data_IF_847362303750
#
_entry.id   IF_847362303750
#
_cell.length_a   1.000
_cell.length_b   1.000
_cell.length_c   1.000
_cell.angle_alpha   90.00
_cell.angle_beta   90.00
_cell.angle_gamma   90.00
#
_symmetry.space_group_name_H-M   'P 1'
#
loop_
_entity.id
_entity.type
_entity.pdbx_description
1 polymer ?
#
# COMPACT_ATOMS: atom_id res chain seq x y z
N UNK A 1 -4.19 -4.04 -82.00
CA UNK A 1 -4.93 -4.34 -80.59
C UNK A 1 -3.85 -4.86 -79.72
N UNK A 2 -3.07 -3.44 -78.87
CA UNK A 2 -2.39 -3.79 -77.66
C UNK A 2 -2.93 -3.71 -76.47
N UNK A 3 -3.09 -4.88 -75.53
CA UNK A 3 -3.77 -4.72 -74.43
C UNK A 3 -2.80 -4.08 -73.37
N UNK A 4 -2.54 -3.25 -72.43
CA UNK A 4 -1.55 -3.36 -71.59
C UNK A 4 -2.25 -3.55 -69.52
N UNK A 5 -1.33 -4.14 -69.89
CA UNK A 5 -2.11 -4.64 -68.21
C UNK A 5 -1.29 -3.88 -67.03
N UNK A 6 -2.26 -2.83 -66.47
CA UNK A 6 -1.75 -2.49 -65.25
C UNK A 6 -1.57 -3.34 -63.66
N UNK A 7 -0.74 -3.40 -63.78
CA UNK A 7 -0.30 -4.15 -62.09
C UNK A 7 -0.57 -3.27 -61.19
N UNK A 8 -1.31 -3.23 -60.69
CA UNK A 8 -2.11 -2.72 -59.03
C UNK A 8 -0.68 -2.91 -58.06
N UNK A 9 0.17 -1.67 -57.22
CA UNK A 9 1.14 -2.31 -56.36
C UNK A 9 0.52 -2.51 -54.95
N UNK A 10 -0.21 -3.16 -54.35
CA UNK A 10 -1.08 -3.18 -53.08
C UNK A 10 0.32 -2.90 -52.12
N UNK A 11 0.30 -1.77 -51.18
CA UNK A 11 1.11 -0.76 -50.06
C UNK A 11 0.47 -1.97 -49.00
N UNK A 12 1.33 -2.83 -48.37
CA UNK A 12 0.71 -3.01 -47.21
C UNK A 12 1.64 -2.21 -45.80
N UNK A 13 0.51 -1.47 -45.68
CA UNK A 13 1.18 -0.84 -44.36
C UNK A 13 1.14 -1.45 -43.28
N UNK A 14 2.32 -1.87 -42.58
CA UNK A 14 2.74 -2.67 -41.17
C UNK A 14 2.12 -1.40 -40.13
N UNK A 15 1.29 -1.95 -39.16
CA UNK A 15 0.64 -1.21 -37.99
C UNK A 15 1.37 -2.08 -37.23
N UNK A 16 2.26 -0.95 -37.03
CA UNK A 16 3.46 -1.29 -35.91
C UNK A 16 2.13 -1.41 -34.38
N UNK A 17 2.25 -2.37 -33.99
CA UNK A 17 1.81 -2.38 -32.63
C UNK A 17 2.86 -1.69 -31.42
N UNK A 18 2.60 -0.72 -30.95
CA UNK A 18 2.90 -0.07 -30.09
C UNK A 18 3.81 -1.03 -28.94
N UNK A 19 5.42 -1.17 -29.01
CA UNK A 19 5.63 -2.27 -27.71
C UNK A 19 5.41 -1.52 -26.56
N UNK A 20 4.70 -2.39 -25.86
CA UNK A 20 4.10 -2.59 -24.39
C UNK A 20 5.61 -2.60 -23.70
N UNK A 21 5.63 -1.08 -23.11
CA UNK A 21 7.15 -1.06 -22.33
C UNK A 21 6.78 -2.07 -21.16
N UNK A 22 7.78 -2.93 -21.22
CA UNK A 22 7.65 -3.86 -19.74
C UNK A 22 7.54 -2.67 -18.73
N UNK A 23 6.44 -2.72 -17.97
CA UNK A 23 7.08 -1.61 -16.74
C UNK A 23 8.40 -1.79 -16.09
N UNK A 24 9.06 -1.43 -15.82
CA UNK A 24 10.33 -1.22 -14.99
C UNK A 24 9.53 -1.05 -13.76
N UNK A 25 9.80 -2.45 -12.62
CA UNK A 25 9.54 -2.41 -11.72
C UNK A 25 10.08 -0.89 -11.02
N UNK A 26 9.19 0.48 -11.28
CA UNK A 26 9.19 1.19 -10.14
C UNK A 26 9.95 1.10 -8.62
N UNK A 27 10.97 1.99 -8.85
CA UNK A 27 12.02 2.43 -7.91
C UNK A 27 10.56 2.37 -6.40
N UNK A 28 11.22 2.03 -5.11
CA UNK A 28 10.41 1.64 -3.85
C UNK A 28 11.33 2.44 -2.88
N UNK A 29 10.85 2.67 -1.98
CA UNK A 29 11.42 2.79 -0.56
C UNK A 29 10.22 1.70 0.33
N UNK A 30 10.25 1.58 1.74
CA UNK A 30 10.11 0.53 2.59
C UNK A 30 10.05 0.70 4.06
N UNK A 31 8.88 0.70 4.71
CA UNK A 31 8.58 0.79 6.12
C UNK A 31 8.64 -0.67 7.06
N UNK A 32 9.42 -1.32 7.34
CA UNK A 32 8.82 -2.11 7.93
C UNK A 32 7.98 -2.10 9.36
N UNK A 33 6.97 -2.14 9.69
CA UNK A 33 6.67 -1.88 11.24
C UNK A 33 5.87 -3.14 11.72
N UNK A 34 5.72 -3.47 12.92
CA UNK A 34 5.53 -4.23 14.00
C UNK A 34 4.55 -3.79 14.66
N UNK A 35 3.85 -4.90 15.00
CA UNK A 35 2.37 -4.79 15.46
C UNK A 35 2.80 -3.74 16.83
N UNK A 36 1.97 -2.69 17.18
CA UNK A 36 2.11 -2.33 18.06
C UNK A 36 0.80 -2.60 19.68
N UNK A 37 0.04 -2.21 19.43
CA UNK A 37 -1.23 -2.27 19.97
C UNK A 37 -2.87 -2.38 18.90
N UNK A 38 -3.78 -2.66 19.89
CA UNK A 38 -5.24 -2.59 19.27
C UNK A 38 -6.03 -1.53 20.21
N UNK A 39 -6.92 -0.90 19.90
CA UNK A 39 -7.76 -0.27 20.33
C UNK A 39 -9.09 0.30 19.16
N UNK A 40 -9.73 0.80 20.59
CA UNK A 40 -11.64 0.99 19.64
C UNK A 40 -10.98 2.28 19.19
N UNK A 41 -10.31 2.87 18.31
CA UNK A 41 -9.80 4.21 18.67
C UNK A 41 -9.31 4.93 17.05
N UNK A 42 -10.14 5.76 16.55
CA UNK A 42 -9.64 6.36 14.88
C UNK A 42 -9.64 8.02 15.50
N UNK A 43 -8.03 8.44 15.66
CA UNK A 43 -7.48 9.71 15.45
C UNK A 43 -7.84 10.91 14.31
N UNK A 44 -8.58 10.09 13.39
CA UNK A 44 -8.79 11.07 12.26
C UNK A 44 -10.71 10.73 12.38
N UNK A 45 -11.17 10.11 12.05
CA UNK A 45 -12.40 9.72 11.84
C UNK A 45 -13.11 9.98 12.76
N UNK A 46 -12.88 9.96 14.33
CA UNK A 46 -13.32 9.85 15.39
C UNK A 46 -12.18 10.27 16.69
N UNK A 47 -12.09 11.40 16.30
CA UNK A 47 -10.62 12.05 17.20
C UNK A 47 -11.36 12.25 18.72
N UNK A 48 -10.55 12.35 19.53
CA UNK A 48 -10.70 12.42 20.66
C UNK A 48 -12.18 11.58 21.56
N UNK A 49 -12.33 10.81 20.72
CA UNK A 49 -13.72 9.82 21.03
C UNK A 49 -12.89 8.09 21.39
N UNK A 50 -12.16 8.05 22.31
CA UNK A 50 -11.93 6.81 22.39
C UNK A 50 -12.94 5.50 23.10
N UNK A 51 -12.71 4.40 22.26
CA UNK A 51 -13.59 3.62 22.12
C UNK A 51 -14.56 3.47 21.40
N UNK A 52 -15.42 4.78 20.74
CA UNK A 52 -16.32 4.61 19.59
C UNK A 52 -15.93 4.83 18.04
N UNK A 53 -14.80 3.76 17.80
CA UNK A 53 -14.71 3.16 16.79
C UNK A 53 -14.77 1.51 16.77
N UNK A 54 -14.98 0.78 15.57
CA UNK A 54 -14.33 -0.20 15.63
C UNK A 54 -13.24 -0.55 16.12
N UNK A 55 -13.35 -1.87 16.26
CA UNK A 55 -11.50 -2.21 16.90
C UNK A 55 -10.50 -2.15 15.45
N UNK A 56 -9.28 -1.64 16.08
CA UNK A 56 -8.40 -0.94 15.08
C UNK A 56 -6.53 -2.14 15.53
N UNK A 57 -6.12 -2.15 14.67
CA UNK A 57 -4.86 -2.70 14.89
C UNK A 57 -3.58 -1.84 13.82
N UNK A 58 -3.03 -1.12 14.96
CA UNK A 58 -1.93 0.04 15.11
C UNK A 58 -0.63 -0.66 15.02
N UNK A 59 0.45 -0.22 13.87
CA UNK A 59 1.30 -0.48 13.72
C UNK A 59 2.65 0.85 13.70
N UNK A 60 3.72 0.98 13.99
CA UNK A 60 4.56 1.91 14.03
C UNK A 60 4.46 2.91 15.10
N UNK A 61 3.67 3.51 15.15
CA UNK A 61 4.32 4.30 16.60
C UNK A 61 3.48 3.55 17.60
N UNK A 62 3.97 4.20 18.38
CA UNK A 62 3.78 3.39 19.66
C UNK A 62 2.35 4.11 20.78
N UNK A 63 2.21 5.15 20.46
CA UNK A 63 1.37 5.81 21.56
C UNK A 63 -0.05 6.04 20.43
N UNK A 64 -0.23 5.26 19.19
CA UNK A 64 -1.47 6.14 18.64
C UNK A 64 -2.79 6.12 19.36
N UNK A 65 -3.75 6.83 19.62
CA UNK A 65 -4.72 6.95 20.43
C UNK A 65 -5.94 7.57 19.54
N UNK A 66 -6.99 7.93 20.08
CA UNK A 66 -7.89 9.06 19.56
C UNK A 66 -7.37 10.68 20.07
N UNK A 67 -6.39 10.88 20.93
CA UNK A 67 -5.93 12.06 21.08
C UNK A 67 -4.56 12.35 20.03
N UNK A 68 -4.62 11.65 19.43
CA UNK A 68 -2.90 11.61 18.68
C UNK A 68 -3.14 13.03 17.86
N UNK A 69 -1.66 13.54 17.86
CA UNK A 69 -1.79 14.06 17.60
C UNK A 69 -0.20 14.59 16.41
N UNK A 70 0.22 15.51 15.87
CA UNK A 70 1.37 15.55 15.28
C UNK A 70 2.64 15.17 16.21
N UNK A 71 2.17 16.24 17.05
CA UNK A 71 3.09 16.52 17.98
C UNK A 71 3.64 15.26 19.26
N UNK A 72 2.30 14.49 19.79
CA UNK A 72 2.41 13.20 20.45
C UNK A 72 3.15 12.62 19.26
N UNK A 73 2.83 12.10 18.52
CA UNK A 73 3.09 11.16 17.45
C UNK A 73 4.55 11.17 16.76
N UNK A 74 5.42 12.73 17.34
CA UNK A 74 6.68 13.00 16.74
C UNK A 74 7.27 12.58 18.06
N UNK A 75 7.40 12.54 19.50
CA UNK A 75 7.74 12.33 20.86
C UNK A 75 7.70 10.60 21.11
N UNK A 76 6.43 9.91 20.61
CA UNK A 76 6.51 8.27 20.59
C UNK A 76 7.97 7.85 20.22
N UNK A 77 8.05 7.14 20.47
CA UNK A 77 8.80 5.66 19.98
C UNK A 77 7.84 4.78 18.80
N UNK A 78 8.72 4.22 17.64
CA UNK A 78 8.42 3.51 16.72
C UNK A 78 8.92 2.23 16.69
N UNK A 79 7.73 1.11 16.59
CA UNK A 79 8.27 0.06 15.89
C UNK A 79 8.47 0.00 14.39
N UNK A 80 8.71 0.63 13.28
CA UNK A 80 8.91 0.87 11.65
C UNK A 80 11.31 0.93 12.25
N UNK A 81 11.21 -0.03 11.22
CA UNK A 81 12.24 0.30 10.41
C UNK A 81 12.27 0.67 9.00
N UNK A 82 13.10 2.22 8.82
CA UNK A 82 13.81 2.70 9.43
C UNK A 82 12.99 3.69 10.75
N UNK A 83 13.68 4.29 12.00
CA UNK A 83 12.89 4.48 12.79
C UNK A 83 12.42 6.26 12.92
N UNK A 84 13.50 6.78 11.52
CA UNK A 84 12.87 8.30 11.31
C UNK A 84 11.54 8.26 11.09
N UNK A 85 11.02 7.10 10.70
CA UNK A 85 9.42 6.33 10.51
C UNK A 85 8.88 6.57 11.43
N UNK A 86 7.82 7.55 12.56
CA UNK A 86 6.82 7.92 13.78
C UNK A 86 5.89 7.94 13.62
N UNK A 87 5.73 7.81 11.98
CA UNK A 87 3.64 7.87 11.12
C UNK A 87 3.00 6.42 12.11
N UNK A 88 1.60 6.98 12.54
CA UNK A 88 0.71 6.31 12.76
C UNK A 88 0.20 5.33 11.59
N UNK A 89 0.26 4.26 11.68
CA UNK A 89 -1.03 3.13 10.45
C UNK A 89 -1.54 2.24 11.22
N UNK A 90 -3.21 2.31 10.71
CA UNK A 90 -4.02 1.45 11.36
C UNK A 90 -4.86 1.09 10.36
N UNK A 91 -5.34 -0.63 10.52
CA UNK A 91 -6.60 -0.88 9.59
C UNK A 91 -7.43 -1.74 10.85
N UNK A 92 -8.66 -2.09 10.54
CA UNK A 92 -9.24 -3.08 11.09
C UNK A 92 -8.57 -4.05 11.42
N UNK A 93 -9.14 -4.70 12.59
CA UNK A 93 -8.74 -5.92 13.59
C UNK A 93 -9.55 -7.09 12.77
N UNK A 94 -8.27 -7.98 12.05
CA UNK A 94 -8.86 -9.25 11.89
C UNK A 94 -9.54 -10.02 12.72
N UNK A 95 -10.57 -10.79 12.82
CA UNK A 95 -11.22 -11.80 13.85
C UNK A 95 -11.13 -12.79 13.37
N UNK A 96 -11.25 -14.12 13.73
CA UNK A 96 -10.79 -15.03 13.44
C UNK A 96 -11.33 -16.06 14.46
N UNK A 97 -12.61 -16.36 14.28
CA UNK A 97 -13.93 -17.42 15.49
C UNK A 97 -14.21 -16.42 16.57
N UNK A 98 -14.45 -15.06 16.32
CA UNK A 98 -14.34 -14.22 17.18
C UNK A 98 -13.14 -13.86 17.77
N UNK A 99 -12.14 -13.74 17.72
CA UNK A 99 -10.94 -13.54 18.47
C UNK A 99 -10.04 -12.74 17.90
N UNK A 100 -9.47 -11.46 17.90
CA UNK A 100 -8.35 -10.76 17.20
C UNK A 100 -7.12 -11.30 16.94
N UNK A 101 -6.60 -11.19 15.87
CA UNK A 101 -5.49 -12.00 14.98
C UNK A 101 -4.48 -10.45 15.02
N UNK A 102 -3.80 -10.48 15.56
CA UNK A 102 -2.65 -9.85 15.63
C UNK A 102 -1.86 -9.97 14.47
N UNK A 103 -1.49 -8.84 13.67
CA UNK A 103 -0.70 -9.21 12.25
C UNK A 103 0.48 -8.96 12.86
N UNK A 104 1.59 -10.12 12.31
CA UNK A 104 3.39 -10.49 12.45
C UNK A 104 3.99 -9.02 12.17
N UNK A 105 3.22 -8.21 11.15
CA UNK A 105 4.19 -7.49 10.65
C UNK A 105 3.67 -6.79 9.33
N UNK A 106 3.51 -5.12 9.26
CA UNK A 106 3.24 -4.40 8.45
C UNK A 106 4.41 -3.99 7.50
N UNK A 107 4.44 -4.35 6.08
CA UNK A 107 4.91 -3.59 5.06
C UNK A 107 4.56 -2.61 4.54
N UNK A 108 5.23 -1.19 4.39
CA UNK A 108 4.50 -0.06 4.25
C UNK A 108 5.16 0.40 3.19
N UNK A 109 4.64 0.19 1.61
CA UNK A 109 5.30 0.42 0.64
C UNK A 109 5.23 1.95 -0.22
N UNK A 110 6.58 3.13 -0.15
CA UNK A 110 6.29 4.03 -0.79
C UNK A 110 6.51 3.97 -2.41
N UNK A 111 5.71 4.08 -3.29
CA UNK A 111 6.29 4.18 -4.64
C UNK A 111 6.18 5.48 -5.42
N UNK A 112 6.38 5.71 -6.90
CA UNK A 112 6.14 6.56 -7.77
C UNK A 112 5.23 6.24 -8.82
N UNK A 113 3.91 6.26 -8.83
CA UNK A 113 2.96 6.26 -9.70
C UNK A 113 2.80 7.05 -10.99
N UNK A 114 3.01 8.24 -10.53
CA UNK A 114 2.53 9.49 -11.69
C UNK A 114 3.85 9.46 -12.68
N UNK A 115 3.89 10.28 -13.60
CA UNK A 115 4.65 10.41 -14.42
C UNK A 115 5.48 11.38 -14.29
N UNK A 116 4.76 12.70 -13.22
CA UNK A 116 5.74 13.84 -12.65
C UNK A 116 6.24 12.95 -11.26
N UNK A 117 7.31 14.08 -11.22
CA UNK A 117 7.91 13.45 -9.66
C UNK A 117 6.99 13.68 -8.39
N UNK A 118 7.15 13.53 -7.50
CA UNK A 118 6.53 13.39 -6.20
C UNK A 118 7.01 13.99 -5.31
N UNK A 119 6.27 15.09 -4.55
CA UNK A 119 6.46 15.89 -3.07
C UNK A 119 6.39 14.78 -2.24
N UNK A 120 7.30 14.77 -1.05
CA UNK A 120 6.66 14.67 0.02
C UNK A 120 5.93 14.76 0.76
N UNK A 121 5.34 13.64 1.50
CA UNK A 121 4.13 14.11 1.99
C UNK A 121 4.00 15.09 3.35
N UNK A 122 3.38 16.12 3.61
CA UNK A 122 3.70 17.10 4.31
C UNK A 122 3.34 16.30 5.72
N UNK A 123 3.90 17.31 6.85
CA UNK A 123 3.93 16.81 8.40
C UNK A 123 2.55 16.57 8.50
N UNK A 124 2.08 15.83 9.14
CA UNK A 124 0.15 15.78 9.78
C UNK A 124 -0.74 15.40 8.30
N UNK A 125 -0.24 15.10 7.44
CA UNK A 125 -1.08 14.62 6.26
C UNK A 125 -1.98 13.88 6.99
N UNK A 126 -3.24 13.33 6.83
CA UNK A 126 -4.26 12.57 7.60
C UNK A 126 -4.65 11.68 6.09
N UNK A 127 -4.94 10.45 5.71
CA UNK A 127 -5.20 10.11 4.48
C UNK A 127 -6.17 8.63 5.06
N UNK A 128 -7.23 8.20 4.37
CA UNK A 128 -8.14 7.10 4.66
C UNK A 128 -8.68 6.56 3.42
N UNK A 129 -7.97 5.28 3.22
CA UNK A 129 -8.49 4.44 2.15
C UNK A 129 -9.12 3.49 2.12
N UNK A 130 -9.47 3.03 1.19
CA UNK A 130 -11.09 1.65 0.99
C UNK A 130 -12.23 2.42 1.89
N UNK A 131 -13.03 1.27 2.37
CA UNK A 131 -14.36 1.56 2.07
C UNK A 131 -14.69 0.25 3.48
N UNK A 132 -14.84 1.07 4.90
CA UNK A 132 -15.63 0.54 6.02
C UNK A 132 -16.91 0.14 5.90
N UNK A 133 -17.20 0.62 5.75
CA UNK A 133 -18.79 -0.16 4.95
C UNK A 133 -19.66 -0.62 3.57
N UNK A 134 -18.37 -1.13 3.31
CA UNK A 134 -18.16 -2.08 1.75
C UNK A 134 -19.26 -3.49 2.34
N UNK A 135 -20.42 -3.47 1.91
CA UNK A 135 -21.10 -4.86 1.73
C UNK A 135 -21.10 -5.77 0.30
N UNK A 136 -20.00 -5.36 -0.50
CA UNK A 136 -19.54 -6.44 -1.67
C UNK A 136 -18.11 -5.86 -2.08
N UNK A 137 -17.19 -6.76 -3.04
CA UNK A 137 -15.89 -6.38 -3.47
C UNK A 137 -15.65 -5.12 -3.84
N UNK A 138 -14.55 -4.39 -2.75
CA UNK A 138 -14.16 -3.08 -3.24
C UNK A 138 -13.02 -3.28 -4.67
N UNK A 139 -12.94 -2.46 -5.23
CA UNK A 139 -12.31 -2.57 -6.44
C UNK A 139 -10.69 -3.16 -6.01
N UNK A 140 -10.04 -3.87 -6.70
CA UNK A 140 -8.55 -4.69 -6.20
C UNK A 140 -7.38 -3.37 -6.27
N UNK A 141 -7.74 -2.64 -7.29
CA UNK A 141 -6.50 -0.95 -7.12
C UNK A 141 -6.63 -0.72 -5.46
N UNK A 142 -7.44 -0.37 -4.69
CA UNK A 142 -7.72 0.01 -3.44
C UNK A 142 -7.23 -1.01 -2.63
N UNK A 143 -8.64 -2.20 -2.52
CA UNK A 143 -8.16 -3.38 -0.93
C UNK A 143 -8.32 -4.45 -1.83
N UNK A 144 -7.29 -5.42 -1.25
CA UNK A 144 -7.44 -6.90 -1.87
C UNK A 144 -6.44 -7.84 -0.64
N UNK A 145 -6.89 -9.08 -0.90
CA UNK A 145 -6.32 -10.11 -0.38
C UNK A 145 -4.84 -10.54 -0.91
N UNK A 146 -4.03 -11.44 -0.18
CA UNK A 146 -3.38 -12.74 -1.25
C UNK A 146 -2.77 -13.08 -0.16
N UNK A 147 -1.63 -14.19 -0.81
CA UNK A 147 -0.79 -14.77 0.32
C UNK A 147 0.50 -14.64 0.33
N UNK A 148 0.75 -13.54 0.18
CA UNK A 148 2.38 -12.75 -0.12
C UNK A 148 3.06 -13.51 -1.04
N UNK A 149 4.36 -13.05 -1.35
CA UNK A 149 5.08 -13.85 -2.34
C UNK A 149 5.66 -15.06 -2.82
N UNK A 150 4.93 -16.19 -2.58
CA UNK A 150 5.17 -17.28 -2.86
C UNK A 150 6.45 -18.09 -3.58
N UNK A 151 6.93 -18.89 -3.05
CA UNK A 151 8.20 -19.11 -3.97
C UNK A 151 7.69 -20.90 -4.40
N UNK A 152 8.22 -20.93 -5.85
CA UNK A 152 7.62 -22.17 -6.21
C UNK A 152 9.55 -22.58 -6.89
N UNK A 153 9.43 -24.04 -5.73
CA UNK A 153 10.43 -25.08 -6.46
C UNK A 153 10.19 -25.89 -7.29
N UNK A 154 10.93 -25.74 -8.44
CA UNK A 154 11.43 -26.51 -9.59
C UNK A 154 12.32 -27.59 -9.62
N UNK A 155 12.19 -28.65 -9.90
CA UNK A 155 13.70 -29.68 -10.48
C UNK A 155 13.83 -29.59 -11.58
N UNK A 156 14.86 -29.43 -12.36
CA UNK A 156 15.25 -29.43 -13.79
C UNK A 156 16.54 -30.48 -13.52
N UNK A 157 16.92 -30.66 -15.19
CA UNK A 157 18.50 -31.47 -15.17
C UNK A 157 19.19 -31.19 -14.87
N UNK A 158 19.11 -29.75 -15.01
CA UNK A 158 20.64 -28.96 -14.41
C UNK A 158 20.45 -28.57 -12.94
N UNK A 159 20.03 -29.03 -12.24
CA UNK A 159 19.53 -28.24 -11.07
C UNK A 159 18.04 -28.18 -10.52
N UNK A 160 17.80 -27.31 -9.38
CA UNK A 160 16.55 -27.35 -9.03
C UNK A 160 16.71 -25.71 -8.92
N UNK A 161 15.82 -24.75 -8.66
CA UNK A 161 15.45 -23.32 -8.75
C UNK A 161 14.31 -22.87 -7.67
N UNK A 162 14.00 -21.73 -7.12
CA UNK A 162 13.06 -21.37 -6.82
C UNK A 162 12.76 -19.84 -7.75
N UNK A 163 11.41 -20.01 -8.19
CA UNK A 163 10.44 -18.59 -8.83
C UNK A 163 9.73 -18.03 -7.71
N UNK A 164 9.80 -16.74 -7.83
CA UNK A 164 8.26 -16.20 -7.50
C UNK A 164 7.03 -16.32 -7.67
N UNK A 165 6.23 -16.59 -7.48
CA UNK A 165 4.79 -16.71 -8.20
C UNK A 165 4.02 -15.61 -7.32
N UNK A 166 3.53 -14.67 -8.10
CA UNK A 166 2.84 -13.72 -7.82
C UNK A 166 1.25 -14.41 -7.42
N UNK A 167 0.81 -14.64 -6.00
CA UNK A 167 -0.27 -14.79 -5.63
C UNK A 167 -1.95 -14.01 -6.09
N UNK A 168 -2.61 -15.49 -6.67
CA UNK A 168 -3.65 -14.68 -7.04
C UNK A 168 -4.46 -13.09 -5.96
N UNK A 169 -4.96 -12.36 -6.69
CA UNK A 169 -5.75 -11.44 -5.37
C UNK A 169 -7.20 -12.09 -5.34
N UNK A 170 -7.67 -12.25 -4.17
CA UNK A 170 -9.16 -12.30 -3.60
C UNK A 170 -9.27 -11.00 -3.01
N UNK A 171 -11.22 -10.66 -3.23
CA UNK A 171 -11.92 -9.74 -2.36
C UNK A 171 -11.56 -10.22 -1.10
N UNK A 172 -11.68 -11.66 -0.78
CA UNK A 172 -11.93 -11.79 0.80
C UNK A 172 -10.61 -13.03 1.29
N UNK A 173 -10.32 -12.95 2.69
CA UNK A 173 -9.51 -13.69 3.12
C UNK A 173 -9.37 -14.91 2.33
N UNK A 174 -7.93 -15.29 1.89
CA UNK A 174 -7.46 -16.50 1.01
C UNK A 174 -7.64 -17.43 1.96
N UNK A 175 -7.30 -19.02 2.01
CA UNK A 175 -6.55 -20.16 2.13
C UNK A 175 -5.44 -19.94 1.80
N UNK A 176 -4.59 -19.69 2.40
CA UNK A 176 -2.97 -19.91 2.27
C UNK A 176 -2.14 -21.13 2.09
N UNK A 177 -0.99 -21.31 1.54
CA UNK A 177 -0.70 -22.10 1.22
C UNK A 177 0.46 -22.65 2.91
N UNK A 178 0.51 -23.86 3.47
CA UNK A 178 0.99 -23.85 4.54
C UNK A 178 2.59 -23.41 4.56
N UNK A 179 2.90 -22.17 6.11
CA UNK A 179 3.65 -21.16 6.31
C UNK A 179 3.52 -19.80 5.52
N UNK A 180 2.26 -19.47 4.36
CA UNK A 180 2.52 -18.63 3.64
C UNK A 180 1.63 -17.59 4.30
N UNK A 181 2.22 -16.19 4.87
CA UNK A 181 1.21 -15.70 5.12
C UNK A 181 0.35 -14.66 4.52
N UNK A 182 -1.08 -14.52 4.79
CA UNK A 182 -2.31 -13.65 4.51
C UNK A 182 -2.37 -12.26 4.52
N UNK A 183 -2.41 -11.82 3.72
CA UNK A 183 -1.79 -10.41 3.52
C UNK A 183 -2.82 -9.72 2.87
N UNK A 184 -3.58 -8.44 4.11
CA UNK A 184 -4.91 -7.22 3.71
C UNK A 184 -3.60 -6.67 2.99
N UNK A 185 -3.85 -5.94 1.54
CA UNK A 185 -3.38 -4.66 1.02
C UNK A 185 -4.42 -3.80 0.77
N UNK A 186 -3.99 -2.49 1.37
CA UNK A 186 -4.58 -1.19 1.24
C UNK A 186 -3.58 -0.16 0.31
N UNK A 187 -4.53 0.37 -0.88
CA UNK A 187 -3.58 1.34 -1.77
C UNK A 187 -4.17 3.06 -1.44
N UNK A 188 -3.54 4.14 -0.92
CA UNK A 188 -3.68 5.08 -0.36
C UNK A 188 -3.69 5.70 -1.58
N UNK A 189 -4.81 6.84 -2.26
CA UNK A 189 -4.59 8.09 -3.02
C UNK A 189 -3.06 9.01 -2.90
N UNK A 190 -2.82 8.62 -4.26
CA UNK A 190 -1.51 9.63 -4.28
C UNK A 190 -0.96 10.62 -5.18
N UNK A 191 -2.55 11.40 -5.19
CA UNK A 191 -2.78 12.98 -5.75
C UNK A 191 -3.54 13.79 -4.78
N UNK A 192 -2.95 14.77 -3.83
CA UNK A 192 -3.17 15.87 -3.24
C UNK A 192 -3.37 17.33 -3.59
N UNK A 193 -4.15 18.00 -2.88
CA UNK A 193 -4.91 19.09 -3.39
C UNK A 193 -4.01 20.09 -3.11
N UNK A 194 -2.53 19.80 -2.57
CA UNK A 194 -1.78 20.66 -2.11
C UNK A 194 -1.80 22.18 -1.32
N UNK A 195 -2.84 21.85 -0.06
CA UNK A 195 -3.77 23.06 0.75
C UNK A 195 -3.61 22.21 1.99
N UNK A 196 -4.73 21.17 1.97
CA UNK A 196 -5.45 20.85 3.01
C UNK A 196 -4.41 19.57 3.98
N UNK A 197 -4.35 19.57 4.69
CA UNK A 197 -3.33 18.40 5.62
C UNK A 197 -4.98 17.41 6.05
N UNK A 198 -6.33 17.49 6.04
CA UNK A 198 -7.36 16.86 6.60
C UNK A 198 -8.91 17.59 5.56
N UNK A 199 -9.63 16.98 5.32
CA UNK A 199 -10.86 17.38 4.94
C UNK A 199 -11.93 17.21 5.52
N UNK A 200 -13.25 17.55 5.58
CA UNK A 200 -14.48 17.41 6.38
C UNK A 200 -14.58 16.08 6.42
N UNK A 201 -14.42 15.28 5.41
CA UNK A 201 -14.95 14.12 4.44
C UNK A 201 -13.05 13.11 5.30
N UNK A 202 -12.70 13.83 5.54
CA UNK A 202 -11.29 12.69 5.55
C UNK A 202 -10.81 12.07 4.55
N UNK A 203 -11.36 12.82 3.09
CA UNK A 203 -10.59 11.96 2.02
C UNK A 203 -10.71 12.92 1.11
N UNK A 204 -11.63 14.06 0.37
CA UNK A 204 -11.46 15.06 -0.38
C UNK A 204 -10.49 15.71 -0.77
N UNK A 205 -9.68 15.58 0.55
CA UNK A 205 -7.96 16.41 0.06
C UNK A 205 -7.13 16.20 -0.97
N UNK A 206 -7.70 14.11 -0.81
CA UNK A 206 -6.71 13.12 -1.26
C UNK A 206 -7.47 12.58 -2.95
N UNK A 207 -6.76 12.56 -3.97
CA UNK A 207 -7.35 11.79 -5.20
C UNK A 207 -6.29 10.64 -5.70
N UNK A 208 -6.86 8.91 -6.59
CA UNK A 208 -6.23 8.16 -6.83
C UNK A 208 -5.77 9.60 -8.18
N UNK A 209 -4.93 9.26 -8.76
CA UNK A 209 -3.86 8.98 -10.24
C UNK A 209 -5.00 8.12 -11.22
N UNK A 210 -4.76 9.15 -12.45
CA UNK A 210 -5.48 8.36 -13.79
C UNK A 210 -4.43 8.48 -14.35
N UNK A 211 -3.63 7.18 -15.13
CA UNK A 211 -2.93 7.33 -16.24
C UNK A 211 -1.73 8.03 -15.80
N UNK A 212 -1.35 8.06 -14.67
CA UNK A 212 -0.29 7.96 -14.01
C UNK A 212 -0.31 10.06 -14.17
N UNK A 213 -1.40 10.13 -13.97
CA UNK A 213 -1.47 11.96 -13.63
C UNK A 213 -2.77 11.93 -12.75
N UNK A 214 -2.25 13.08 -11.84
CA UNK A 214 -3.14 13.76 -10.71
C UNK A 214 -4.21 14.72 -11.12
N UNK A 215 -5.67 14.58 -10.98
CA UNK A 215 -6.36 15.30 -11.55
C UNK A 215 -6.53 17.03 -11.24
N UNK A 216 -6.49 17.91 -12.21
CA UNK A 216 -6.81 19.52 -11.70
C UNK A 216 -6.79 19.83 -10.44
N UNK A 217 -8.20 19.28 -9.50
CA UNK A 217 -8.37 19.31 -8.25
C UNK A 217 -7.40 19.16 -7.07
N UNK A 218 -6.40 18.11 -7.26
CA UNK A 218 -5.46 17.60 -6.47
C UNK A 218 -4.13 17.48 -7.29
N UNK A 219 -3.80 18.80 -7.90
CA UNK A 219 -2.44 18.72 -8.90
C UNK A 219 -1.17 18.34 -8.16
N UNK A 220 -0.49 18.00 -7.05
CA UNK A 220 0.40 17.26 -6.21
C UNK A 220 0.23 15.86 -6.32
N UNK A 221 1.40 15.69 -6.97
CA UNK A 221 2.11 13.68 -6.73
C UNK A 221 2.35 13.75 -5.81
N UNK A 222 2.07 13.00 -4.51
CA UNK A 222 2.66 12.38 -3.49
C UNK A 222 2.84 10.62 -3.61
N UNK A 223 4.04 10.50 -2.84
CA UNK A 223 4.75 9.12 -3.00
C UNK A 223 3.05 8.05 -2.62
N UNK A 224 2.81 7.13 -3.80
CA UNK A 224 1.73 6.17 -3.60
C UNK A 224 2.35 4.90 -2.60
N UNK A 225 1.38 5.26 -1.44
CA UNK A 225 1.33 4.39 -0.29
C UNK A 225 0.73 3.32 -0.25
N UNK A 226 1.14 2.29 -0.03
CA UNK A 226 0.49 0.39 0.15
C UNK A 226 0.96 0.42 1.54
N UNK A 227 -0.59 -0.27 2.26
CA UNK A 227 -0.32 -0.70 3.17
C UNK A 227 -0.39 -1.93 3.52
N UNK A 228 0.44 -3.22 3.44
CA UNK A 228 0.44 -4.46 3.35
C UNK A 228 0.59 -5.24 5.05
N UNK A 229 -0.60 -5.51 5.59
CA UNK A 229 -0.97 -6.01 6.60
C UNK A 229 -0.44 -7.53 6.49
N UNK A 230 0.29 -8.06 7.79
CA UNK A 230 0.96 -9.63 7.25
C UNK A 230 0.19 -10.34 8.24
N UNK A 231 -0.69 -11.83 8.05
CA UNK A 231 -1.38 -12.32 9.46
C UNK A 231 -0.86 -13.78 9.39
N UNK A 232 -0.70 -14.30 10.51
CA UNK A 232 -0.21 -15.52 10.85
C UNK A 232 -0.73 -16.73 9.59
N UNK A 233 -0.30 -17.58 8.71
CA UNK A 233 -1.37 -18.62 7.71
C UNK A 233 -2.43 -19.36 9.11
N UNK A 234 -1.48 -19.75 10.05
CA UNK A 234 -2.18 -20.72 10.70
C UNK A 234 -3.42 -20.36 11.76
N UNK A 235 -3.70 -18.65 12.07
CA UNK A 235 -4.79 -18.23 12.91
C UNK A 235 -6.04 -17.83 11.54
N UNK A 236 -5.65 -18.31 10.20
CA UNK A 236 -6.78 -17.58 9.19
C UNK A 236 -7.03 -18.91 8.33
N UNK A 237 -6.21 -20.17 8.15
CA UNK A 237 -6.75 -21.22 7.56
C UNK A 237 -7.50 -22.35 8.08
N UNK A 238 -7.61 -22.43 9.64
CA UNK A 238 -8.83 -23.03 10.25
C UNK A 238 -9.90 -22.54 11.24
N UNK A 239 -9.83 -21.20 10.57
CA UNK A 239 -10.86 -20.28 11.22
C UNK A 239 -12.41 -20.77 10.00
N UNK A 240 -13.38 -21.09 11.41
CA UNK A 240 -15.14 -20.91 10.41
C UNK A 240 -15.53 -19.95 10.31
N UNK A 241 -15.20 -18.86 10.89
CA UNK A 241 -16.07 -17.28 11.00
C UNK A 241 -14.86 -16.97 10.25
N UNK A 242 -14.04 -15.82 9.43
CA UNK A 242 -13.20 -14.80 9.24
C UNK A 242 -13.89 -13.49 8.88
N UNK A 243 -13.64 -12.28 9.54
CA UNK A 243 -13.83 -11.36 9.43
C UNK A 243 -12.98 -9.61 9.98
N UNK A 244 -13.19 -8.57 9.25
CA UNK A 244 -12.67 -7.50 10.15
C UNK A 244 -13.54 -6.80 10.93
N UNK A 245 -12.98 -6.20 11.96
CA UNK A 245 -13.94 -5.46 13.01
C UNK A 245 -14.73 -4.27 12.58
N UNK A 246 -15.13 -3.96 11.13
CA UNK A 246 -15.28 -2.73 10.56
C UNK A 246 -16.62 -3.66 10.11
N UNK A 247 -16.90 -4.83 9.94
CA UNK A 247 -18.16 -5.56 9.43
C UNK A 247 -17.98 -6.88 8.16
N UNK A 248 -16.96 -7.17 8.41
CA UNK A 248 -16.73 -7.99 7.60
C UNK A 248 -15.64 -8.33 6.34
N UNK A 249 -15.61 -8.93 5.37
CA UNK A 249 -13.97 -9.49 4.58
C UNK A 249 -13.93 -8.25 3.41
N UNK A 250 -14.97 -7.54 3.12
CA UNK A 250 -15.18 -6.63 2.18
C UNK A 250 -15.01 -5.11 2.28
N UNK A 251 -15.15 -5.21 4.22
CA UNK A 251 -14.72 -3.71 4.65
C UNK A 251 -13.03 -2.96 4.79
N UNK A 252 -11.83 -3.98 4.18
CA UNK A 252 -10.94 -3.67 4.13
C UNK A 252 -10.48 -2.17 3.54
N UNK A 253 -9.77 -1.43 4.85
CA UNK A 253 -9.42 -0.14 4.97
C UNK A 253 -8.46 0.28 5.77
N UNK A 254 -7.99 1.20 5.57
CA UNK A 254 -6.40 1.69 6.27
C UNK A 254 -6.63 3.06 6.37
N UNK A 255 -5.42 3.57 7.60
CA UNK A 255 -5.72 4.99 7.94
C UNK A 255 -4.41 5.48 8.38
N UNK A 256 -3.95 6.72 7.73
CA UNK A 256 -2.56 6.87 7.79
C UNK A 256 -2.51 8.47 8.33
N UNK A 257 -1.33 8.56 9.37
CA UNK A 257 -0.91 10.31 9.58
C UNK A 257 0.58 10.37 9.74
N UNK A 258 1.19 11.01 8.80
CA UNK A 258 2.66 11.34 8.45
C UNK A 258 3.25 11.62 9.75
N UNK A 259 3.65 11.20 10.25
CA UNK A 259 4.96 11.67 11.72
C UNK A 259 6.18 12.03 11.45
N UNK A 260 6.55 11.09 9.85
CA UNK A 260 7.97 10.89 9.33
C UNK A 260 9.22 12.01 9.59
N UNK A 261 9.72 11.85 9.96
CA UNK A 261 11.53 13.02 9.98
C UNK A 261 11.17 13.41 8.78
N UNK A 262 11.09 14.74 8.46
CA UNK A 262 10.36 14.94 7.32
C UNK A 262 11.89 15.37 6.11
N UNK A 263 13.08 15.53 6.74
CA UNK A 263 14.70 15.73 6.11
C UNK A 263 14.78 14.07 5.29
N UNK A 264 14.45 13.22 6.48
CA UNK A 264 14.64 11.51 5.84
C UNK A 264 13.61 11.13 4.69
N UNK A 265 12.25 11.65 5.38
CA UNK A 265 11.52 11.12 4.21
C UNK A 265 12.30 12.12 2.94
N UNK A 266 11.78 13.34 2.95
CA UNK A 266 12.36 14.31 1.53
C UNK A 266 13.76 13.62 0.86
N UNK A 267 14.94 12.80 1.76
CA UNK A 267 15.99 12.08 0.60
C UNK A 267 15.58 10.97 0.38
N UNK A 268 14.38 10.21 1.12
CA UNK A 268 14.37 9.05 0.51
C UNK A 268 13.29 8.71 -1.04
N UNK A 269 12.04 10.34 -1.19
CA UNK A 269 11.53 10.60 -2.12
C UNK A 269 12.45 11.41 -3.25
N UNK A 270 12.98 12.07 -2.68
CA UNK A 270 14.17 12.80 -4.15
C UNK A 270 15.19 11.65 -4.44
N UNK A 271 15.95 10.60 -3.57
CA UNK A 271 17.19 9.88 -4.03
C UNK A 271 15.75 8.65 -4.84
N UNK A 272 15.37 7.96 -4.29
CA UNK A 272 14.68 6.55 -4.48
C UNK A 272 13.66 6.86 -5.71
N UNK A 273 12.60 7.95 -5.19
CA UNK A 273 11.61 7.43 -6.16
C UNK A 273 11.42 8.47 -7.27
N UNK A 274 12.20 9.56 -7.20
CA UNK A 274 12.18 11.00 -8.30
C UNK A 274 13.89 9.95 -9.31
N UNK A 275 14.75 10.23 -8.80
CA UNK A 275 16.05 10.06 -9.38
C UNK A 275 16.43 8.53 -9.75
N UNK A 276 15.65 7.42 -8.91
CA UNK A 276 15.80 5.80 -9.17
C UNK A 276 17.52 5.63 -8.79
N UNK A 277 18.04 6.32 -8.15
CA UNK A 277 19.86 6.25 -8.09
C UNK A 277 20.51 6.47 -6.69
N UNK A 278 19.92 6.00 -5.98
CA UNK A 278 20.01 6.23 -3.96
C UNK A 278 19.70 4.84 -3.38
N UNK A 279 20.85 3.86 -3.26
CA UNK A 279 20.67 3.05 -2.36
C UNK A 279 21.02 4.15 -1.14
N UNK A 280 20.04 4.41 -0.33
CA UNK A 280 19.88 5.76 0.72
C UNK A 280 20.66 4.16 1.97
N UNK A 281 21.82 4.59 2.21
CA UNK A 281 22.41 3.92 3.34
C UNK A 281 21.39 4.74 4.56
N UNK A 282 20.07 3.65 4.59
CA UNK A 282 19.77 4.30 6.14
C UNK A 282 20.03 2.95 7.05
N UNK A 283 20.23 1.42 6.11
CA UNK A 283 21.19 0.62 6.47
C UNK A 283 21.71 -0.39 5.80
N UNK A 284 22.64 -0.67 5.40
CA UNK A 284 23.65 -1.36 4.83
C UNK A 284 23.29 -2.97 5.14
N UNK A 285 22.71 -3.31 6.02
CA UNK A 285 22.00 -5.00 6.69
C UNK A 285 20.73 -4.72 5.73
N UNK A 286 19.99 -3.58 4.97
CA UNK A 286 18.17 -3.65 5.07
C UNK A 286 18.08 -3.81 2.95
N UNK A 287 18.54 -4.95 2.71
CA UNK A 287 17.94 -4.59 1.56
C UNK A 287 16.53 -4.63 1.05
N UNK A 288 15.46 -3.76 1.90
CA UNK A 288 14.36 -3.04 1.70
C UNK A 288 13.88 -2.15 0.30
N UNK A 289 14.79 -1.34 0.29
CA UNK A 289 15.10 -0.21 -1.14
C UNK A 289 15.39 -0.79 -1.77
N UNK A 290 14.35 -0.59 -3.21
CA UNK A 290 14.46 -0.93 -4.71
C UNK A 290 14.45 0.58 -5.27
N UNK A 291 15.97 1.23 -5.27
CA UNK A 291 16.25 2.19 -5.71
C UNK A 291 17.30 2.12 -6.91
#
# INVERSE_FOLDING_TARGET
>A
MRVTILAAAAALAAIAAPAATAGASGSYFLSICQFSHRAADDPIVLPRSPGFSHDHSFVGNLSTNAFSTLGSLRKAGTSCTPQADTSAYWAPTLYADGRPVAPVKAAIYYRRLTTAPVRPFPAGLRMVAGNAHAYKPQSPAITYWDCGLLKTTFYGPNGGGSIPVTPAVSSTVPVCPPKAEGQLHVNFPDCWDGRRLDSFDHRSHMAYARDGRCPAGHPVAVPALSLVYAYPARAVDAARTIGLSSGGQYTGHADFINAWNQPALTKLVRGCLDNGSVSPTLDPTQTYNHC
#
